data_IF_008541893852
#
_entry.id   IF_008541893852
#
_cell.length_a   1.000
_cell.length_b   1.000
_cell.length_c   1.000
_cell.angle_alpha   90.00
_cell.angle_beta   90.00
_cell.angle_gamma   90.00
#
_symmetry.space_group_name_H-M   'P 1'
#
loop_
_entity.id
_entity.type
_entity.pdbx_description
1 polymer ?
#
# COMPACT_ATOMS: atom_id res chain seq x y z
N UNK A 1 -0.99 31.97 -23.34
CA UNK A 1 0.46 31.88 -22.42
C UNK A 1 -0.41 32.34 -21.25
N UNK A 2 -1.38 32.62 -20.63
CA UNK A 2 -1.79 32.22 -19.24
C UNK A 2 -1.62 30.77 -19.08
N UNK A 3 -2.26 29.65 -19.57
CA UNK A 3 -1.85 28.16 -19.26
C UNK A 3 -1.12 27.38 -19.05
N UNK A 4 0.00 28.01 -19.63
CA UNK A 4 1.79 27.67 -19.05
C UNK A 4 1.86 27.93 -17.99
N UNK A 5 1.36 29.53 -17.33
CA UNK A 5 1.72 30.26 -16.08
C UNK A 5 1.18 29.27 -14.89
N UNK A 6 -0.11 28.97 -15.38
CA UNK A 6 -0.73 28.12 -14.44
C UNK A 6 -0.53 27.18 -13.99
N UNK A 7 0.02 26.28 -15.20
CA UNK A 7 0.58 25.01 -14.83
C UNK A 7 1.69 24.95 -14.45
N UNK A 8 2.74 26.29 -14.41
CA UNK A 8 3.91 26.28 -13.85
C UNK A 8 3.57 26.40 -12.02
N UNK A 9 2.55 26.77 -11.80
CA UNK A 9 2.36 27.24 -10.50
C UNK A 9 1.42 26.00 -9.88
N UNK A 10 1.05 25.06 -10.39
CA UNK A 10 0.77 23.77 -10.24
C UNK A 10 1.68 22.64 -9.74
N UNK A 11 3.05 22.50 -10.45
CA UNK A 11 4.18 22.03 -10.63
C UNK A 11 4.75 22.60 -9.57
N UNK A 12 5.61 24.10 -9.02
CA UNK A 12 6.12 24.19 -7.72
C UNK A 12 5.33 23.77 -7.08
N UNK A 13 3.56 24.04 -6.63
CA UNK A 13 2.92 23.64 -5.64
C UNK A 13 3.05 22.01 -4.99
N UNK A 14 2.90 21.21 -5.92
CA UNK A 14 3.44 19.94 -5.70
C UNK A 14 5.24 20.16 -5.47
N UNK A 15 5.95 20.51 -5.71
CA UNK A 15 7.13 20.72 -5.78
C UNK A 15 7.17 20.87 -4.37
N UNK A 16 6.69 22.28 -3.82
CA UNK A 16 6.90 22.29 -2.50
C UNK A 16 6.17 21.22 -1.41
N UNK A 17 5.20 21.16 -1.70
CA UNK A 17 4.38 19.84 -1.00
C UNK A 17 5.19 19.05 -0.71
N UNK A 18 6.12 18.33 -2.03
CA UNK A 18 7.58 17.04 -1.60
C UNK A 18 8.47 18.17 -0.45
N UNK A 19 8.99 18.81 -1.17
CA UNK A 19 9.96 19.53 -0.34
C UNK A 19 9.25 19.33 1.39
N UNK A 20 8.08 19.61 1.70
CA UNK A 20 7.74 19.71 2.96
C UNK A 20 7.04 18.40 3.62
N UNK A 21 7.06 17.44 3.15
CA UNK A 21 7.23 15.81 3.07
C UNK A 21 8.78 15.84 3.76
N UNK A 22 9.77 15.48 3.06
CA UNK A 22 11.07 15.47 2.77
C UNK A 22 11.45 16.38 4.73
N UNK A 23 10.87 17.54 4.60
CA UNK A 23 11.06 18.23 5.99
C UNK A 23 10.59 17.69 6.87
N UNK A 24 9.31 17.39 7.00
CA UNK A 24 8.70 16.64 8.04
C UNK A 24 9.51 15.50 8.11
N UNK A 25 9.54 14.40 7.55
CA UNK A 25 10.60 13.36 7.67
C UNK A 25 11.45 13.40 8.49
N UNK A 26 12.72 14.35 8.28
CA UNK A 26 13.76 14.89 9.45
C UNK A 26 13.36 15.77 10.81
N UNK A 27 12.36 16.03 10.90
CA UNK A 27 12.01 16.98 11.83
C UNK A 27 10.39 16.64 12.84
N UNK A 28 9.25 15.45 12.04
CA UNK A 28 8.72 15.34 12.97
C UNK A 28 9.15 14.17 14.38
N UNK A 29 8.33 14.70 15.33
CA UNK A 29 8.88 13.57 16.42
C UNK A 29 8.09 11.98 16.15
N UNK A 30 8.77 11.48 16.59
CA UNK A 30 8.23 9.81 16.74
C UNK A 30 7.11 9.58 17.79
N UNK A 31 6.20 9.08 17.35
CA UNK A 31 4.69 8.48 18.01
C UNK A 31 4.72 7.42 18.56
N UNK A 32 4.07 7.02 19.50
CA UNK A 32 4.17 5.73 19.98
C UNK A 32 4.17 4.68 18.85
N UNK A 33 3.19 4.93 18.17
CA UNK A 33 3.28 3.57 17.20
C UNK A 33 4.61 3.37 16.33
N UNK A 34 5.45 4.48 16.01
CA UNK A 34 6.60 4.61 15.64
C UNK A 34 7.33 4.00 16.26
N UNK A 35 7.24 3.94 17.47
CA UNK A 35 8.51 3.04 18.68
C UNK A 35 8.13 2.03 18.96
N UNK A 36 6.66 1.31 18.62
CA UNK A 36 6.35 -0.11 18.89
C UNK A 36 6.65 -0.70 17.26
N UNK A 37 6.83 0.20 16.16
CA UNK A 37 7.05 -0.41 15.22
C UNK A 37 8.97 -0.84 14.78
N UNK A 38 9.59 0.30 15.43
CA UNK A 38 10.83 0.21 15.87
C UNK A 38 11.47 -1.01 16.51
N UNK A 39 10.93 -1.11 17.79
CA UNK A 39 11.08 -2.34 18.88
C UNK A 39 10.60 -3.49 18.02
N UNK A 40 9.32 -3.45 17.30
CA UNK A 40 9.35 -4.88 16.63
C UNK A 40 9.87 -5.49 15.93
N UNK A 41 10.79 -4.57 14.79
CA UNK A 41 11.36 -4.69 13.72
C UNK A 41 13.03 -4.86 14.18
N UNK A 42 13.06 -4.04 15.32
CA UNK A 42 14.67 -4.65 15.90
C UNK A 42 14.79 -5.98 16.84
N UNK A 43 13.88 -6.19 17.27
CA UNK A 43 13.64 -7.39 17.83
C UNK A 43 13.46 -8.49 16.79
N UNK A 44 12.55 -8.36 15.38
CA UNK A 44 13.18 -9.64 14.64
C UNK A 44 14.14 -9.90 14.17
N UNK A 45 14.96 -8.83 13.93
CA UNK A 45 16.28 -8.70 13.30
C UNK A 45 17.30 -8.98 14.18
N UNK A 46 17.50 -8.96 15.67
CA UNK A 46 18.02 -9.82 16.55
C UNK A 46 17.43 -11.35 16.67
N UNK A 47 16.56 -12.06 15.21
CA UNK A 47 16.22 -13.27 15.65
C UNK A 47 14.96 -13.34 16.39
N UNK A 48 14.61 -12.71 17.29
CA UNK A 48 13.76 -12.82 18.67
C UNK A 48 12.14 -13.42 17.72
N UNK A 49 11.97 -14.35 18.40
CA UNK A 49 10.21 -14.82 17.52
C UNK A 49 9.45 -14.39 18.51
N UNK A 50 8.37 -14.17 17.73
CA UNK A 50 7.02 -13.18 17.98
C UNK A 50 5.95 -14.08 18.38
N UNK A 51 5.47 -13.83 20.03
CA UNK A 51 4.72 -14.59 20.43
C UNK A 51 5.11 -15.61 21.33
N UNK A 52 6.65 -15.75 21.22
CA UNK A 52 7.46 -16.33 22.31
C UNK A 52 8.44 -15.29 22.66
N UNK A 53 9.58 -14.74 22.54
CA UNK A 53 10.19 -13.60 23.45
C UNK A 53 9.33 -12.42 23.22
N UNK A 54 8.44 -12.17 22.61
CA UNK A 54 7.77 -10.58 23.00
C UNK A 54 6.25 -10.80 22.36
N UNK A 55 5.73 -10.03 22.97
CA UNK A 55 4.24 -10.19 22.06
C UNK A 55 3.74 -8.85 21.28
N UNK A 56 3.05 -9.42 20.29
CA UNK A 56 2.41 -8.48 18.75
C UNK A 56 1.15 -8.49 19.44
N UNK A 57 0.57 -7.34 19.08
CA UNK A 57 -0.95 -7.19 19.16
C UNK A 57 -1.31 -6.93 17.52
N UNK A 58 -0.60 -6.70 16.73
CA UNK A 58 -1.12 -6.46 15.66
C UNK A 58 0.24 -7.06 14.34
N UNK A 59 0.09 -8.12 13.88
CA UNK A 59 0.95 -8.11 12.53
C UNK A 59 0.72 -7.48 11.82
N UNK A 60 2.03 -6.85 10.60
CA UNK A 60 2.08 -6.80 9.87
C UNK A 60 3.39 -7.16 8.93
N UNK A 61 2.88 -7.71 7.31
CA UNK A 61 4.04 -7.88 7.03
C UNK A 61 5.08 -7.03 6.58
N UNK A 62 4.48 -5.48 6.97
CA UNK A 62 5.45 -4.40 6.98
C UNK A 62 6.95 -4.68 7.45
N UNK A 63 6.82 -5.18 8.73
CA UNK A 63 7.44 -5.46 9.92
C UNK A 63 8.70 -6.15 9.35
N UNK A 64 8.36 -7.30 8.53
CA UNK A 64 9.19 -8.23 8.19
C UNK A 64 10.09 -7.70 6.96
N UNK A 65 9.18 -6.90 6.46
CA UNK A 65 10.13 -6.68 5.42
C UNK A 65 10.87 -5.42 5.32
N UNK A 66 11.15 -4.45 6.48
CA UNK A 66 11.70 -3.78 7.30
C UNK A 66 12.82 -4.12 7.78
N UNK A 67 12.57 -5.11 8.56
CA UNK A 67 13.26 -5.11 9.83
C UNK A 67 14.94 -5.64 8.95
N UNK A 68 14.72 -6.34 8.32
CA UNK A 68 15.84 -6.90 7.00
C UNK A 68 17.07 -4.87 7.48
N UNK A 69 16.48 -4.33 7.20
CA UNK A 69 17.47 -3.08 7.31
C UNK A 69 18.20 -2.81 8.65
N UNK A 70 17.49 -3.13 9.62
CA UNK A 70 18.67 -3.17 10.54
C UNK A 70 19.83 -3.83 10.42
N UNK A 71 19.73 -5.04 9.89
CA UNK A 71 21.29 -5.63 9.66
C UNK A 71 22.35 -4.41 8.79
N UNK A 72 21.84 -3.44 7.66
CA UNK A 72 22.55 -2.38 7.12
C UNK A 72 23.02 -1.43 7.37
N UNK A 73 21.89 -1.02 8.28
CA UNK A 73 22.24 0.68 9.15
C UNK A 73 23.01 0.12 10.45
N UNK A 74 22.57 -1.33 10.96
CA UNK A 74 22.98 -0.92 12.27
C UNK A 74 21.72 -0.80 13.43
N UNK A 75 21.85 -0.82 14.47
CA UNK A 75 21.02 -0.62 15.68
C UNK A 75 21.20 0.75 16.05
N UNK A 76 20.22 1.48 15.35
CA UNK A 76 20.32 2.88 15.84
C UNK A 76 19.02 3.49 15.49
N UNK A 77 18.08 4.44 16.18
CA UNK A 77 17.26 5.22 15.95
C UNK A 77 16.86 5.95 14.99
N UNK A 78 17.62 6.37 14.41
CA UNK A 78 17.57 7.33 13.14
C UNK A 78 17.44 6.32 11.91
N UNK A 79 17.64 5.03 11.78
CA UNK A 79 16.35 4.19 10.61
C UNK A 79 15.58 4.60 10.60
N UNK A 80 14.92 5.44 11.41
CA UNK A 80 13.09 6.16 10.92
C UNK A 80 13.32 6.66 10.19
N UNK A 81 14.44 7.40 10.00
CA UNK A 81 14.40 8.64 8.36
C UNK A 81 14.67 7.44 7.04
N UNK A 82 15.36 6.64 7.11
CA UNK A 82 15.30 5.52 5.92
C UNK A 82 13.95 5.33 5.84
N UNK A 83 13.00 4.65 6.82
CA UNK A 83 11.86 4.19 6.67
C UNK A 83 10.58 5.35 6.42
N UNK A 84 11.02 6.73 6.27
CA UNK A 84 10.39 7.61 6.63
C UNK A 84 10.26 8.36 4.32
N UNK A 85 11.81 7.87 4.38
CA UNK A 85 12.13 8.15 3.12
C UNK A 85 11.26 7.20 1.70
N UNK A 86 11.40 5.78 2.82
CA UNK A 86 10.65 5.19 1.93
C UNK A 86 9.15 5.31 1.76
N UNK A 87 8.49 5.80 3.14
CA UNK A 87 7.09 6.30 2.54
C UNK A 87 7.21 7.38 2.23
N UNK A 88 7.73 8.22 1.62
CA UNK A 88 7.55 8.90 0.57
C UNK A 88 7.74 8.68 -0.81
N UNK A 89 8.48 7.94 -0.88
CA UNK A 89 8.47 6.63 -1.85
C UNK A 89 7.15 6.32 -2.47
N UNK A 90 6.67 5.42 -1.18
CA UNK A 90 5.14 4.93 -1.16
C UNK A 90 3.91 5.98 -1.83
N UNK A 91 3.95 7.75 -0.69
CA UNK A 91 3.66 8.52 -1.81
C UNK A 91 3.62 8.98 -2.93
N UNK A 92 4.69 9.33 -3.35
CA UNK A 92 4.82 9.34 -4.81
C UNK A 92 4.11 8.22 -5.71
N UNK A 93 4.75 6.83 -5.33
CA UNK A 93 3.92 5.83 -6.48
C UNK A 93 2.04 5.93 -5.94
N UNK A 94 1.39 6.61 -4.91
CA UNK A 94 0.06 6.65 -4.81
C UNK A 94 -0.24 8.11 -5.26
N UNK A 95 0.87 9.12 -5.38
CA UNK A 95 0.39 10.22 -6.25
C UNK A 95 0.02 10.30 -7.68
N UNK A 96 1.24 9.12 -7.98
CA UNK A 96 1.25 8.80 -9.56
C UNK A 96 0.05 7.84 -9.76
N UNK A 97 -0.86 6.81 -8.61
CA UNK A 97 -1.85 6.09 -9.28
C UNK A 97 -3.21 7.02 -9.23
N UNK A 98 -2.75 7.94 -8.19
CA UNK A 98 -4.09 8.85 -8.19
C UNK A 98 -4.26 9.60 -9.26
N UNK A 99 -3.42 10.45 -9.70
CA UNK A 99 -3.28 10.74 -10.88
C UNK A 99 -3.69 10.22 -12.28
N UNK A 100 -3.38 8.83 -12.61
CA UNK A 100 -3.61 8.44 -13.48
C UNK A 100 -5.35 8.26 -13.63
N UNK A 101 -5.71 7.61 -12.38
CA UNK A 101 -7.41 7.50 -12.21
C UNK A 101 -7.96 8.70 -12.52
N UNK A 102 -7.66 9.73 -12.12
CA UNK A 102 -8.35 10.80 -12.33
C UNK A 102 -8.45 11.12 -13.83
N UNK A 103 -7.00 10.94 -14.75
CA UNK A 103 -6.94 11.46 -15.32
C UNK A 103 -7.52 10.64 -16.47
N UNK A 104 -8.83 9.70 -16.37
CA UNK A 104 -9.69 9.23 -16.89
C UNK A 104 -11.09 10.22 -17.06
N UNK A 105 -11.06 10.76 -16.11
CA UNK A 105 -12.06 11.90 -15.99
C UNK A 105 -11.99 13.18 -16.52
N UNK A 106 -11.17 13.32 -16.09
CA UNK A 106 -10.28 14.98 -15.79
C UNK A 106 -9.18 15.34 -16.37
N UNK A 107 -9.36 16.52 -16.95
CA UNK A 107 -7.89 17.03 -17.31
C UNK A 107 -6.63 16.82 -16.67
N UNK A 108 -5.45 17.48 -16.92
CA UNK A 108 -4.16 17.18 -15.93
C UNK A 108 -4.07 18.15 -15.12
N UNK A 109 -4.16 19.29 -15.23
CA UNK A 109 -4.42 20.34 -14.24
C UNK A 109 -5.49 20.35 -13.07
N UNK A 110 -6.75 19.68 -13.32
CA UNK A 110 -7.47 19.21 -12.27
C UNK A 110 -6.93 18.05 -11.23
N UNK A 111 -6.31 17.17 -11.95
CA UNK A 111 -5.52 16.01 -11.52
C UNK A 111 -4.49 16.29 -10.61
N UNK A 112 -3.73 17.25 -11.34
CA UNK A 112 -2.34 17.70 -10.16
C UNK A 112 -3.03 18.88 -8.68
N UNK A 113 -4.15 19.27 -9.38
CA UNK A 113 -4.54 20.55 -8.32
C UNK A 113 -5.41 19.47 -7.11
N UNK A 114 -5.92 18.08 -7.52
CA UNK A 114 -6.53 17.03 -6.43
C UNK A 114 -5.58 16.79 -5.52
N UNK A 115 -4.30 16.34 -6.31
CA UNK A 115 -2.88 15.67 -5.49
C UNK A 115 -2.73 16.83 -4.48
N UNK A 116 -2.74 18.35 -4.97
CA UNK A 116 -2.00 19.07 -3.82
C UNK A 116 -2.93 19.31 -2.87
N UNK A 117 -4.43 19.14 -3.18
CA UNK A 117 -5.17 19.29 -2.15
C UNK A 117 -5.03 17.82 -1.09
N UNK A 118 -5.32 16.55 -1.78
CA UNK A 118 -5.06 15.58 -1.04
C UNK A 118 -3.71 15.24 -0.27
N UNK A 119 -1.97 15.75 -0.99
CA UNK A 119 -1.33 15.95 0.13
C UNK A 119 -1.19 16.89 1.16
N UNK A 120 -2.17 17.66 1.03
CA UNK A 120 -2.22 18.51 2.45
C UNK A 120 -3.47 18.55 3.33
N UNK A 121 -4.13 17.86 3.07
CA UNK A 121 -5.12 17.27 4.13
C UNK A 121 -4.17 16.79 5.29
N UNK A 122 -5.14 16.84 6.48
CA UNK A 122 -4.72 16.59 7.98
C UNK A 122 -4.25 15.31 8.30
N UNK A 123 -4.54 14.45 7.53
CA UNK A 123 -4.82 13.12 7.51
C UNK A 123 -3.26 12.60 6.82
N UNK A 124 -2.95 13.20 5.77
CA UNK A 124 -1.81 12.22 5.02
C UNK A 124 -0.52 13.42 5.53
N UNK A 125 -1.08 14.73 5.72
CA UNK A 125 0.63 15.76 6.39
C UNK A 125 0.66 15.21 8.07
N UNK A 126 0.15 14.41 8.65
CA UNK A 126 0.16 13.43 10.14
C UNK A 126 0.38 12.68 10.15
N UNK A 127 -0.27 11.71 9.02
CA UNK A 127 0.31 10.23 9.42
C UNK A 127 0.62 9.41 8.00
N UNK A 128 0.77 10.24 7.21
CA UNK A 128 1.39 9.82 6.07
C UNK A 128 2.84 9.65 6.10
N UNK A 129 4.36 9.61 7.28
CA UNK A 129 4.81 9.18 7.03
C UNK A 129 5.04 8.44 8.58
N UNK A 130 3.73 8.21 9.30
CA UNK A 130 4.22 7.07 10.17
C UNK A 130 4.25 5.61 9.94
N UNK A 131 5.41 4.76 10.44
CA UNK A 131 5.64 3.53 10.48
C UNK A 131 4.11 2.58 10.38
N UNK A 132 3.67 2.50 9.74
CA UNK A 132 2.19 2.13 9.34
C UNK A 132 1.82 1.38 8.56
N UNK A 133 0.93 0.25 8.48
CA UNK A 133 0.31 -0.86 7.10
C UNK A 133 -0.19 0.38 6.41
N UNK A 134 -0.92 1.41 6.69
CA UNK A 134 -2.31 2.19 5.75
C UNK A 134 -1.71 2.70 4.91
N UNK A 135 -0.28 3.16 4.48
CA UNK A 135 0.23 3.45 3.22
C UNK A 135 0.46 2.21 2.08
N UNK A 136 1.34 1.30 3.17
CA UNK A 136 1.10 0.16 1.86
C UNK A 136 -0.11 -0.43 1.01
N UNK A 137 -1.04 -0.56 1.90
CA UNK A 137 -2.54 -0.65 1.68
C UNK A 137 -3.44 0.24 0.86
N UNK A 138 -2.64 1.28 1.52
CA UNK A 138 -3.57 2.20 0.04
C UNK A 138 -2.53 1.98 -1.05
N UNK A 139 -1.61 2.36 -1.68
CA UNK A 139 -0.87 1.84 -2.34
C UNK A 139 -1.52 0.41 -3.41
N UNK A 140 -1.42 -0.28 -2.45
CA UNK A 140 -2.19 -1.56 -3.23
C UNK A 140 -3.23 -1.57 -3.72
N UNK A 141 -4.19 -0.77 -2.83
CA UNK A 141 -5.83 -0.51 -3.24
C UNK A 141 -5.71 0.11 -4.48
N UNK A 142 -5.30 1.30 -4.29
CA UNK A 142 -5.07 2.24 -5.94
C UNK A 142 -4.25 1.87 -7.13
N UNK A 143 -3.58 0.84 -6.72
CA UNK A 143 -2.95 -0.17 -8.08
C UNK A 143 -3.92 -0.98 -8.57
N UNK A 144 -4.91 -1.52 -7.66
CA UNK A 144 -5.72 -2.55 -8.04
C UNK A 144 -7.09 -2.21 -9.14
N UNK A 145 -7.31 -0.37 -8.02
CA UNK A 145 -8.10 0.58 -9.28
C UNK A 145 -7.48 0.87 -10.75
N UNK A 146 -6.23 1.29 -10.13
CA UNK A 146 -5.43 1.11 -12.03
C UNK A 146 -5.42 0.17 -12.81
N UNK A 147 -5.44 -1.43 -12.59
CA UNK A 147 -5.33 -2.23 -13.05
C UNK A 147 -7.13 -2.75 -13.79
N UNK A 148 -7.86 -1.89 -12.53
CA UNK A 148 -9.09 -2.34 -13.64
C UNK A 148 -9.75 -1.47 -14.23
N UNK A 149 -9.12 -0.08 -13.98
CA UNK A 149 -9.97 1.49 -14.96
C UNK A 149 -8.81 1.78 -16.22
N UNK A 150 -7.55 1.27 -15.91
CA UNK A 150 -6.84 1.94 -17.07
C UNK A 150 -5.96 0.93 -17.29
N UNK A 151 -5.17 0.21 -16.82
CA UNK A 151 -4.81 -0.73 -17.94
C UNK A 151 -5.51 -1.46 -18.76
N UNK A 152 -4.98 -1.76 -20.00
CA UNK A 152 -5.66 -2.74 -21.24
C UNK A 152 -4.98 -4.38 -21.31
N UNK A 153 -4.88 -4.88 -19.99
CA UNK A 153 -4.28 -6.59 -19.75
C UNK A 153 -5.75 -7.34 -20.58
N UNK A 154 -5.53 -8.38 -20.79
CA UNK A 154 -6.56 -9.70 -20.92
C UNK A 154 -7.49 -10.05 -19.40
N UNK A 155 -8.43 -10.28 -19.53
CA UNK A 155 -9.42 -9.99 -18.43
C UNK A 155 -8.91 -10.82 -17.39
N UNK A 156 -8.22 -12.64 -18.17
CA UNK A 156 -7.65 -13.47 -16.81
C UNK A 156 -6.42 -12.67 -16.31
N UNK A 157 -5.36 -12.13 -16.90
CA UNK A 157 -4.37 -11.29 -16.53
C UNK A 157 -4.32 -10.42 -15.54
N UNK A 158 -5.62 -9.95 -15.74
CA UNK A 158 -6.05 -8.32 -14.91
C UNK A 158 -6.37 -9.08 -13.43
N UNK A 159 -7.50 -10.40 -13.22
CA UNK A 159 -8.03 -10.62 -12.66
C UNK A 159 -6.70 -11.38 -11.45
N UNK A 160 -5.80 -12.07 -12.03
CA UNK A 160 -4.85 -13.01 -11.74
C UNK A 160 -4.47 -11.76 -10.45
N UNK A 161 -3.66 -10.54 -11.61
CA UNK A 161 -2.97 -9.79 -10.45
C UNK A 161 -3.74 -9.03 -9.10
N UNK A 162 -5.23 -8.76 -9.93
CA UNK A 162 -5.90 -7.72 -8.42
C UNK A 162 -6.11 -8.87 -7.78
N UNK A 163 -5.87 -10.41 -7.72
CA UNK A 163 -5.64 -11.79 -6.77
C UNK A 163 -4.76 -11.22 -5.99
N UNK A 164 -3.80 -11.26 -6.17
CA UNK A 164 -2.24 -11.02 -6.05
C UNK A 164 -1.94 -9.85 -5.27
N UNK A 165 -2.28 -8.97 -5.95
CA UNK A 165 -2.54 -7.58 -4.70
C UNK A 165 -3.43 -7.44 -3.85
N UNK A 166 -4.46 -8.06 -3.55
CA UNK A 166 -5.21 -8.11 -2.54
C UNK A 166 -5.09 -9.06 -1.89
N UNK A 167 -4.88 -10.03 -1.89
CA UNK A 167 -3.84 -10.93 -0.63
C UNK A 167 -2.45 -10.24 -0.40
N UNK A 168 -1.90 -9.67 -0.87
CA UNK A 168 -0.85 -8.54 -0.56
C UNK A 168 -1.16 -7.63 0.05
N UNK A 169 -2.32 -7.04 0.05
CA UNK A 169 -2.65 -6.10 1.16
C UNK A 169 -3.30 -6.46 2.27
N UNK A 170 -3.82 -8.08 2.03
CA UNK A 170 -4.50 -8.80 3.12
C UNK A 170 -3.45 -9.02 4.30
N UNK A 171 -1.91 -9.14 4.04
CA UNK A 171 -0.78 -9.67 4.75
C UNK A 171 0.02 -8.57 5.38
N UNK A 172 -0.88 -6.99 4.95
CA UNK A 172 -0.06 -6.05 5.84
C UNK A 172 -1.25 -5.90 7.25
N UNK A 173 -2.57 -5.98 6.74
CA UNK A 173 -4.03 -5.75 7.95
C UNK A 173 -5.29 -6.60 6.98
N UNK A 174 -5.98 -7.22 7.92
CA UNK A 174 -7.12 -7.31 7.63
C UNK A 174 -8.18 -6.58 7.15
N UNK A 175 -8.03 -5.28 7.88
CA UNK A 175 -8.77 -4.28 7.07
C UNK A 175 -9.02 -3.83 5.78
N UNK A 176 -7.83 -4.43 5.11
CA UNK A 176 -7.72 -4.00 3.60
C UNK A 176 -8.57 -5.29 2.45
N UNK A 177 -9.41 -6.12 3.19
CA UNK A 177 -10.75 -6.56 3.05
C UNK A 177 -11.61 -5.54 2.09
N UNK A 178 -11.71 -4.69 2.39
CA UNK A 178 -12.87 -3.77 1.76
C UNK A 178 -13.03 -3.53 1.05
N UNK A 179 -11.30 -3.41 0.46
CA UNK A 179 -11.42 -3.26 -1.35
C UNK A 179 -12.03 -4.57 -2.34
N UNK A 180 -12.42 -5.68 -1.38
CA UNK A 180 -13.39 -6.37 -2.16
C UNK A 180 -14.72 -6.25 -2.36
N UNK A 181 -15.25 -5.06 -1.51
CA UNK A 181 -16.35 -4.33 -2.54
C UNK A 181 -16.38 -3.72 -3.56
N UNK A 182 -15.46 -3.30 -4.18
CA UNK A 182 -15.06 -2.71 -5.20
C UNK A 182 -14.74 -3.45 -6.34
N UNK A 183 -14.04 -5.10 -6.00
CA UNK A 183 -13.77 -5.92 -6.76
C UNK A 183 -14.88 -6.70 -7.33
N UNK A 184 -15.66 -6.92 -6.42
CA UNK A 184 -17.37 -7.24 -6.58
C UNK A 184 -18.35 -6.59 -7.50
N UNK A 185 -18.04 -5.02 -6.90
CA UNK A 185 -18.70 -4.54 -7.98
C UNK A 185 -18.48 -4.68 -9.46
N UNK A 186 -17.08 -4.50 -9.63
CA UNK A 186 -16.59 -4.85 -11.27
C UNK A 186 -16.79 -6.22 -11.84
N UNK A 187 -16.68 -7.29 -11.24
CA UNK A 187 -17.54 -8.59 -11.42
C UNK A 187 -18.85 -8.54 -11.94
N UNK A 188 -19.44 -8.39 -11.21
CA UNK A 188 -21.04 -7.62 -11.49
C UNK A 188 -21.58 -6.94 -12.54
N UNK A 189 -20.67 -5.99 -12.75
CA UNK A 189 -20.85 -5.32 -13.80
C UNK A 189 -21.20 -5.70 -15.35
N UNK A 190 -20.40 -6.99 -15.41
CA UNK A 190 -20.61 -7.76 -16.61
C UNK A 190 -21.98 -8.62 -16.66
N UNK A 191 -23.00 -8.65 -15.85
CA UNK A 191 -24.22 -9.67 -16.13
C UNK A 191 -25.19 -9.24 -16.89
N UNK A 192 -24.78 -8.20 -17.86
CA UNK A 192 -25.73 -8.26 -18.93
C UNK A 192 -24.92 -8.61 -20.07
N UNK A 193 -23.71 -9.06 -20.13
CA UNK A 193 -23.18 -9.59 -21.33
C UNK A 193 -23.49 -11.23 -21.73
N UNK A 194 -23.92 -11.70 -23.10
CA UNK A 194 -23.67 -12.98 -23.55
C UNK A 194 -22.43 -13.70 -22.60
N UNK A 195 -22.54 -15.17 -22.57
CA UNK A 195 -21.65 -16.08 -21.21
C UNK A 195 -21.06 -15.36 -19.95
N UNK A 196 -21.88 -14.36 -19.59
CA UNK A 196 -21.74 -13.91 -18.29
C UNK A 196 -21.11 -15.19 -17.25
N UNK A 197 -21.71 -16.20 -17.10
CA UNK A 197 -21.36 -17.13 -16.22
C UNK A 197 -20.00 -17.54 -16.39
N UNK A 198 -19.81 -18.07 -17.57
CA UNK A 198 -18.31 -18.73 -18.45
C UNK A 198 -16.98 -18.04 -18.03
N UNK A 199 -17.60 -16.70 -18.43
CA UNK A 199 -16.01 -15.76 -18.08
C UNK A 199 -15.95 -15.00 -16.70
N UNK A 200 -17.19 -15.24 -16.23
CA UNK A 200 -16.82 -14.87 -14.58
C UNK A 200 -16.36 -16.37 -14.13
N UNK A 201 -17.03 -17.25 -14.01
CA UNK A 201 -15.65 -18.70 -13.50
C UNK A 201 -14.15 -18.20 -13.89
N UNK A 202 -14.16 -17.97 -15.34
CA UNK A 202 -12.40 -17.38 -15.40
C UNK A 202 -12.19 -16.30 -14.64
N UNK A 203 -12.85 -15.67 -14.22
CA UNK A 203 -12.36 -14.43 -13.65
C UNK A 203 -11.78 -15.07 -11.97
N UNK A 204 -12.90 -15.31 -11.51
CA UNK A 204 -12.78 -16.00 -10.56
C UNK A 204 -11.91 -16.96 -10.33
N UNK A 205 -11.21 -17.70 -11.05
CA UNK A 205 -10.55 -18.81 -11.12
C UNK A 205 -9.41 -18.25 -11.39
N UNK A 206 -9.06 -17.18 -12.06
CA UNK A 206 -7.95 -16.60 -12.01
C UNK A 206 -7.43 -15.34 -10.78
N UNK A 207 -8.06 -14.97 -9.90
CA UNK A 207 -8.32 -14.19 -9.01
C UNK A 207 -8.08 -15.04 -7.97
N UNK A 208 -8.47 -16.23 -7.81
CA UNK A 208 -8.19 -16.90 -7.05
C UNK A 208 -6.42 -17.67 -6.85
N UNK A 209 -6.81 -17.84 -8.33
CA UNK A 209 -5.24 -18.45 -8.61
C UNK A 209 -3.87 -17.84 -8.24
N UNK A 210 -4.17 -15.77 -8.26
CA UNK A 210 -3.12 -15.02 -7.64
C UNK A 210 -3.20 -14.42 -6.48
N UNK A 211 -4.60 -15.27 -5.77
CA UNK A 211 -4.23 -15.00 -4.06
C UNK A 211 -3.49 -16.05 -3.74
N UNK A 212 -3.92 -17.56 -4.19
CA UNK A 212 -3.05 -17.81 -3.49
C UNK A 212 -1.36 -18.32 -4.10
N UNK A 213 -1.04 -17.50 -5.27
CA UNK A 213 0.78 -17.49 -5.29
C UNK A 213 0.67 -16.79 -4.26
N UNK A 214 0.22 -15.62 -4.26
CA UNK A 214 0.85 -15.12 -3.01
C UNK A 214 0.96 -15.01 -1.90
N UNK A 215 -0.07 -16.04 -1.21
CA UNK A 215 -0.12 -16.03 -0.37
C UNK A 215 1.14 -17.48 0.16
N UNK A 216 1.19 -18.44 -1.15
CA UNK A 216 2.22 -19.57 -1.07
C UNK A 216 3.43 -18.81 -1.01
N UNK A 217 3.65 -17.69 -1.33
CA UNK A 217 5.29 -17.14 -1.87
C UNK A 217 5.31 -16.57 -0.28
N UNK A 218 4.19 -15.77 0.24
CA UNK A 218 4.22 -15.35 1.85
C UNK A 218 4.37 -16.48 2.65
N UNK A 219 4.12 -17.72 2.47
CA UNK A 219 4.35 -18.99 3.54
C UNK A 219 6.02 -19.56 3.29
N UNK A 220 6.29 -19.50 1.98
CA UNK A 220 7.44 -20.25 1.21
C UNK A 220 8.51 -18.89 1.88
N UNK A 221 8.68 -17.65 1.69
CA UNK A 221 9.71 -16.43 2.46
C UNK A 221 9.54 -16.86 3.89
N UNK A 222 8.48 -16.13 4.05
CA UNK A 222 7.82 -16.42 5.54
C UNK A 222 8.36 -17.33 6.54
N UNK A 223 8.52 -17.55 7.97
CA UNK A 223 9.00 -18.61 8.40
C UNK A 223 6.90 -19.63 8.79
N UNK A 224 6.55 -20.40 9.06
CA UNK A 224 5.62 -21.24 9.61
C UNK A 224 5.21 -19.61 10.83
N UNK A 225 6.35 -19.89 11.52
CA UNK A 225 5.90 -19.23 12.60
C UNK A 225 4.79 -17.92 12.34
N UNK A 226 5.73 -16.92 11.24
CA UNK A 226 5.21 -15.60 10.60
C UNK A 226 3.61 -15.77 10.03
N UNK A 227 3.80 -17.09 9.55
CA UNK A 227 2.27 -17.11 9.19
C UNK A 227 0.92 -17.64 10.37
N UNK A 228 1.39 -18.38 11.18
CA UNK A 228 0.64 -18.65 12.20
C UNK A 228 0.70 -17.03 13.12
N UNK A 229 1.25 -16.18 13.31
CA UNK A 229 1.01 -15.18 13.87
C UNK A 229 0.26 -14.10 13.23
N UNK A 230 0.29 -14.13 11.65
CA UNK A 230 -0.30 -13.45 10.98
C UNK A 230 -1.87 -14.00 11.43
N UNK A 231 -2.17 -15.23 11.40
CA UNK A 231 -3.56 -16.01 11.42
C UNK A 231 -3.82 -15.85 12.63
N UNK A 232 -3.43 -15.69 14.04
CA UNK A 232 -3.95 -15.46 15.00
C UNK A 232 -4.42 -14.17 15.62
N UNK A 233 -3.56 -13.21 14.89
CA UNK A 233 -3.71 -11.68 14.72
C UNK A 233 -5.14 -11.01 14.13
N UNK A 234 -5.51 -11.94 13.06
CA UNK A 234 -6.52 -11.45 12.08
C UNK A 234 -7.80 -12.12 12.71
N UNK A 235 -7.92 -13.11 13.62
CA UNK A 235 -9.02 -13.56 14.37
C UNK A 235 -9.41 -12.71 15.39
N UNK A 236 -8.68 -12.02 15.95
CA UNK A 236 -9.48 -10.56 16.69
C UNK A 236 -9.59 -9.03 16.47
#
# INVERSE_FOLDING_TARGET
MIERRVQRLINVGLFLCFIMYIFIAFNSVLINDDYMALYTMWLLSDGKEASVDFNIDSYTLLFDLLAPLYYIVGERIEIVYLYRMLFIFLILIASNQIYLLIRIFFNSSVALITLIFILTTTAMFMRGLDLRPDLPILVLWLQILVVIYVKKDKPGTKMFLIGFLCSCALLFKFKAILIGVVIGIYLLAGISQPHFFKKTVVKVMAFVSGSSVCIMLFYFFGSEATFNIFLDTTQD
#
